data_IF_025681665220
#
_entry.id   IF_025681665220
#
_cell.length_a   1.000
_cell.length_b   1.000
_cell.length_c   1.000
_cell.angle_alpha   90.00
_cell.angle_beta   90.00
_cell.angle_gamma   90.00
#
_symmetry.space_group_name_H-M   'P 1'
#
loop_
_entity.id
_entity.type
_entity.pdbx_description
1 polymer ?
#
# COMPACT_ATOMS: atom_id res chain seq x y z
N UNK A 1 5.96 5.47 16.05
CA UNK A 1 4.43 5.24 15.78
C UNK A 1 3.87 6.15 14.77
N UNK A 2 3.65 6.54 13.61
CA UNK A 2 3.11 7.65 12.88
C UNK A 2 1.44 7.52 12.69
N UNK A 3 0.51 8.14 12.94
CA UNK A 3 -0.89 8.15 12.45
C UNK A 3 -0.68 8.99 11.16
N UNK A 4 -1.92 8.20 10.38
CA UNK A 4 -2.31 9.19 9.23
C UNK A 4 -3.83 9.26 8.64
N UNK A 5 -4.29 10.24 8.12
CA UNK A 5 -5.93 10.18 8.14
C UNK A 5 -6.01 10.01 5.93
N UNK A 6 -6.23 8.97 5.84
CA UNK A 6 -6.48 8.16 4.64
C UNK A 6 -8.24 8.27 4.04
N UNK A 7 -8.38 9.54 3.21
CA UNK A 7 -9.84 9.86 2.53
C UNK A 7 -10.26 9.31 1.74
N UNK A 8 -11.06 8.76 1.26
CA UNK A 8 -11.22 7.79 -0.14
C UNK A 8 -12.48 8.10 -1.10
N UNK A 9 -12.83 8.91 -2.08
CA UNK A 9 -14.51 9.35 -2.35
C UNK A 9 -14.30 8.88 -3.98
N UNK A 10 -15.79 7.98 -3.90
CA UNK A 10 -16.33 7.69 -5.19
C UNK A 10 -17.50 8.38 -5.89
N UNK A 11 -18.03 8.74 -6.58
CA UNK A 11 -19.09 8.81 -7.23
C UNK A 11 -19.92 7.46 -7.46
N UNK A 12 -20.66 7.03 -7.29
CA UNK A 12 -21.41 5.69 -7.28
C UNK A 12 -22.20 5.84 -8.38
N UNK A 13 -22.63 4.84 -9.31
CA UNK A 13 -23.57 4.88 -10.99
C UNK A 13 -24.90 5.08 -10.00
N UNK A 14 -25.56 5.00 -9.15
CA UNK A 14 -26.82 5.22 -8.63
C UNK A 14 -26.79 6.61 -7.90
N UNK A 15 -26.27 7.59 -8.08
CA UNK A 15 -26.21 9.31 -7.68
C UNK A 15 -26.17 9.36 -6.50
N UNK A 16 -25.58 8.03 -5.50
CA UNK A 16 -24.88 8.27 -4.31
C UNK A 16 -23.54 8.56 -4.35
N UNK A 17 -23.25 9.26 -3.60
CA UNK A 17 -21.48 9.80 -2.81
C UNK A 17 -21.11 8.90 -1.77
N UNK A 18 -20.20 8.22 -2.19
CA UNK A 18 -19.33 7.44 -0.82
C UNK A 18 -18.35 8.40 -0.76
N UNK A 19 -18.10 8.18 0.77
CA UNK A 19 -16.77 9.20 1.46
C UNK A 19 -16.46 7.74 2.33
N UNK A 20 -15.59 7.53 2.49
CA UNK A 20 -14.57 6.56 3.44
C UNK A 20 -13.75 7.83 4.10
N UNK A 21 -13.44 7.45 5.32
CA UNK A 21 -12.21 8.13 6.44
C UNK A 21 -11.89 7.12 7.13
N UNK A 22 -10.59 7.43 6.94
CA UNK A 22 -9.87 6.13 7.79
C UNK A 22 -8.52 6.41 8.63
N UNK A 23 -8.41 6.20 10.15
CA UNK A 23 -6.84 6.94 10.74
C UNK A 23 -6.25 5.60 10.96
N UNK A 24 -5.06 5.73 10.23
CA UNK A 24 -4.14 4.85 9.85
C UNK A 24 -2.94 4.68 10.86
N UNK A 25 -2.71 3.61 11.45
CA UNK A 25 -1.50 3.22 12.25
C UNK A 25 -0.50 3.40 11.53
N UNK A 26 0.99 3.37 11.29
CA UNK A 26 1.80 3.31 10.45
C UNK A 26 3.44 2.96 11.21
N UNK A 27 3.58 1.80 10.32
CA UNK A 27 4.67 1.03 10.88
C UNK A 27 5.81 0.60 9.69
N UNK A 28 7.05 1.26 10.42
CA UNK A 28 8.50 1.43 9.19
C UNK A 28 9.33 0.11 9.56
N UNK A 29 9.53 -0.57 8.95
CA UNK A 29 10.67 -1.64 9.26
C UNK A 29 11.51 -1.64 7.87
N UNK A 30 12.91 -1.03 8.22
CA UNK A 30 14.08 -0.46 7.07
C UNK A 30 14.71 -1.89 6.85
N UNK A 31 14.48 -3.17 7.91
CA UNK A 31 14.91 -4.36 7.88
C UNK A 31 14.53 -5.96 7.46
N UNK A 32 12.52 -5.21 7.02
CA UNK A 32 11.27 -6.23 7.06
C UNK A 32 10.41 -6.23 8.10
N UNK A 33 9.87 -6.73 7.78
CA UNK A 33 8.63 -7.14 9.13
C UNK A 33 9.13 -8.38 9.89
N UNK A 34 9.21 -8.47 11.13
CA UNK A 34 9.90 -9.96 11.75
C UNK A 34 9.32 -11.07 11.04
N UNK A 35 9.70 -12.23 11.69
CA UNK A 35 9.15 -13.49 11.28
C UNK A 35 8.16 -13.44 12.25
N UNK A 36 6.73 -14.28 11.67
CA UNK A 36 5.73 -14.31 12.41
C UNK A 36 4.53 -13.17 11.94
N UNK A 37 5.18 -12.07 11.84
CA UNK A 37 4.17 -10.88 11.41
C UNK A 37 3.02 -11.16 10.03
N UNK A 38 1.93 -10.86 10.49
CA UNK A 38 0.51 -11.48 9.46
C UNK A 38 1.21 -10.53 7.56
N UNK A 39 2.05 -10.47 7.80
CA UNK A 39 2.61 -9.91 6.05
C UNK A 39 3.84 -9.90 5.72
N UNK A 40 4.70 -10.87 6.47
CA UNK A 40 5.99 -11.34 6.61
C UNK A 40 5.77 -12.41 5.17
N UNK A 41 7.01 -12.24 4.27
CA UNK A 41 6.59 -12.96 3.24
C UNK A 41 8.20 -13.55 3.36
N UNK A 42 8.14 -15.08 2.98
CA UNK A 42 9.17 -15.35 3.16
C UNK A 42 10.11 -15.07 1.51
N UNK A 43 11.35 -14.90 2.21
CA UNK A 43 12.53 -14.85 1.02
C UNK A 43 12.32 -15.87 0.98
N UNK A 44 12.69 -15.90 -0.56
CA UNK A 44 13.05 -16.93 -1.39
C UNK A 44 14.43 -17.94 -0.93
N UNK A 45 14.71 -18.83 -0.32
CA UNK A 45 15.37 -19.00 0.10
C UNK A 45 16.83 -18.86 -0.92
N UNK A 46 17.95 -17.82 -0.15
CA UNK A 46 18.93 -17.48 -0.64
C UNK A 46 19.39 -16.55 -0.68
N UNK A 47 18.50 -15.49 -1.04
CA UNK A 47 18.89 -14.03 -1.76
C UNK A 47 18.75 -13.17 -0.10
N UNK A 48 19.50 -12.57 0.15
CA UNK A 48 19.69 -11.38 0.88
C UNK A 48 19.33 -10.18 -0.08
N UNK A 49 17.80 -10.20 0.81
CA UNK A 49 16.69 -9.65 0.25
C UNK A 49 16.75 -8.48 1.04
N UNK A 50 17.36 -6.77 0.59
CA UNK A 50 17.44 -5.90 0.88
C UNK A 50 15.67 -5.41 1.61
N UNK A 51 15.29 -6.01 2.03
CA UNK A 51 13.57 -5.52 2.06
C UNK A 51 13.37 -4.55 2.68
N UNK A 52 12.35 -3.17 2.56
CA UNK A 52 12.13 -2.49 3.53
C UNK A 52 10.69 -2.52 3.00
N UNK A 53 9.67 -2.28 4.64
CA UNK A 53 8.29 -2.60 4.84
C UNK A 53 7.46 -1.33 5.31
N UNK A 54 6.62 -0.82 4.87
CA UNK A 54 6.28 0.25 5.51
C UNK A 54 4.55 -0.72 6.21
N UNK A 55 4.16 -0.96 6.80
CA UNK A 55 2.84 -1.60 7.88
C UNK A 55 1.84 -0.63 7.88
N UNK A 56 0.48 -0.65 7.35
CA UNK A 56 -0.29 0.26 7.98
C UNK A 56 -1.66 -0.55 8.58
N UNK A 57 -2.24 -0.10 9.52
CA UNK A 57 -3.52 -0.60 9.96
C UNK A 57 -4.46 0.34 10.81
N UNK A 58 -5.64 0.28 10.66
CA UNK A 58 -7.16 0.80 10.21
C UNK A 58 -6.67 1.02 12.13
N UNK A 59 -6.82 2.20 13.10
CA UNK A 59 -7.26 2.56 14.16
C UNK A 59 -8.66 2.42 14.17
N UNK A 60 -9.27 3.89 13.58
CA UNK A 60 -10.69 4.41 13.42
C UNK A 60 -10.84 4.41 12.28
N UNK A 61 -12.36 3.97 11.48
CA UNK A 61 -12.90 4.34 10.28
C UNK A 61 -14.01 3.67 9.62
N UNK A 62 -13.84 3.87 8.79
CA UNK A 62 -15.52 3.45 8.17
C UNK A 62 -15.21 1.84 7.49
N UNK A 63 -14.59 1.13 7.72
CA UNK A 63 -14.47 0.00 7.32
C UNK A 63 -13.92 -0.95 8.57
N UNK A 64 -14.28 -1.99 7.90
CA UNK A 64 -14.21 -3.43 9.35
C UNK A 64 -13.13 -3.59 9.69
N UNK A 65 -11.95 -3.49 8.46
CA UNK A 65 -10.73 -3.92 8.47
C UNK A 65 -10.09 -3.66 7.08
N UNK A 66 -8.90 -2.49 7.48
CA UNK A 66 -8.34 -1.87 6.35
C UNK A 66 -7.07 -1.80 6.85
N UNK A 67 -5.88 -2.62 6.44
CA UNK A 67 -4.52 -2.85 6.63
C UNK A 67 -3.64 -3.35 5.82
N UNK A 68 -2.12 -3.14 5.91
CA UNK A 68 -1.67 -3.57 4.35
C UNK A 68 0.21 -3.62 4.93
N UNK A 69 0.49 -3.87 4.02
CA UNK A 69 1.87 -3.98 3.50
C UNK A 69 2.58 -3.14 2.51
N UNK A 70 3.55 -2.32 2.73
CA UNK A 70 4.11 -1.94 0.80
C UNK A 70 5.32 -2.54 1.12
N UNK A 71 5.91 -2.85 0.55
CA UNK A 71 6.99 -4.03 0.40
C UNK A 71 8.18 -3.60 -0.78
N UNK A 72 9.17 -2.99 -0.44
CA UNK A 72 10.09 -2.96 -1.44
C UNK A 72 11.37 -4.03 -1.32
N UNK A 73 11.33 -4.62 -2.64
CA UNK A 73 12.20 -5.53 -3.37
C UNK A 73 13.08 -5.53 -4.19
N UNK A 74 13.93 -6.37 -4.15
CA UNK A 74 15.33 -6.19 -5.48
C UNK A 74 14.23 -6.65 -6.87
N UNK A 75 14.57 -5.63 -7.51
CA UNK A 75 14.04 -6.30 -9.02
C UNK A 75 15.04 -7.54 -9.43
N UNK A 76 14.76 -7.60 -10.97
CA UNK A 76 15.71 -8.62 -11.94
C UNK A 76 17.23 -8.36 -12.10
N UNK A 77 17.30 -7.15 -11.78
CA UNK A 77 18.43 -6.08 -12.07
C UNK A 77 18.93 -5.63 -11.04
N UNK A 78 20.12 -5.07 -10.99
CA UNK A 78 20.79 -4.42 -9.63
C UNK A 78 19.98 -2.52 -9.51
N UNK A 79 20.27 -2.28 -10.32
CA UNK A 79 19.17 -1.00 -10.51
C UNK A 79 17.48 -1.03 -10.76
N UNK A 80 16.98 -2.33 -10.50
CA UNK A 80 15.69 -2.46 -10.58
C UNK A 80 15.04 -2.37 -9.14
N UNK A 81 14.07 -1.90 -8.59
CA UNK A 81 13.05 -2.52 -7.38
C UNK A 81 11.90 -2.24 -8.02
N UNK A 82 11.13 -3.30 -6.82
CA UNK A 82 9.50 -3.93 -6.97
C UNK A 82 8.82 -3.57 -5.73
N UNK A 83 8.04 -2.45 -6.15
CA UNK A 83 7.22 -2.35 -4.94
C UNK A 83 5.83 -2.86 -5.12
N UNK A 84 5.64 -3.46 -3.85
CA UNK A 84 4.42 -4.92 -4.09
C UNK A 84 3.62 -4.43 -2.65
N UNK A 85 2.70 -3.69 -3.76
CA UNK A 85 1.55 -3.67 -2.08
C UNK A 85 0.25 -5.21 -1.75
N UNK A 86 0.65 -5.50 -0.64
CA UNK A 86 -0.11 -6.09 0.06
C UNK A 86 -1.55 -5.61 0.84
N UNK A 87 -2.87 -5.74 0.38
CA UNK A 87 -4.22 -4.87 1.60
C UNK A 87 -4.93 -6.13 1.36
N UNK A 88 -5.27 -5.72 2.72
CA UNK A 88 -6.81 -6.67 3.22
C UNK A 88 -7.82 -5.45 3.65
N UNK A 89 -8.86 -5.71 2.89
CA UNK A 89 -10.17 -4.80 3.03
C UNK A 89 -11.48 -5.33 3.56
N UNK A 90 -11.92 -5.18 4.74
CA UNK A 90 -13.64 -5.82 4.77
C UNK A 90 -14.25 -4.82 4.95
N UNK A 91 -15.32 -4.26 3.85
CA UNK A 91 -16.59 -3.19 4.24
C UNK A 91 -17.17 -3.74 4.85
N UNK A 92 -17.99 -2.29 5.45
CA UNK A 92 -19.49 -2.96 6.14
C UNK A 92 -20.49 -3.53 5.62
N UNK A 93 -21.28 -4.22 6.28
CA UNK A 93 -21.85 -5.03 5.70
C UNK A 93 -23.05 -4.16 4.45
N UNK A 94 -23.19 -2.76 4.74
CA UNK A 94 -24.29 -1.80 4.30
C UNK A 94 -23.32 -1.36 2.57
N UNK A 95 -21.99 -1.86 2.72
CA UNK A 95 -21.06 -1.17 1.93
C UNK A 95 -20.83 -2.51 0.30
N UNK A 96 -21.25 -2.35 -0.70
CA UNK A 96 -21.08 -3.42 -1.48
C UNK A 96 -19.69 -3.53 -1.90
N UNK A 97 -19.35 -4.91 -1.77
CA UNK A 97 -17.87 -5.55 -1.42
C UNK A 97 -17.25 -5.03 -2.99
N UNK A 98 -18.02 -5.10 -4.13
CA UNK A 98 -17.32 -5.14 -5.75
C UNK A 98 -17.21 -3.26 -5.99
N UNK A 99 -17.96 -2.46 -5.26
CA UNK A 99 -17.56 -1.13 -5.03
C UNK A 99 -16.36 -0.90 -4.41
N UNK A 100 -16.11 -1.00 -3.53
CA UNK A 100 -14.86 -1.50 -2.60
C UNK A 100 -13.71 -1.67 -3.25
N UNK A 101 -14.08 -3.07 -4.03
CA UNK A 101 -12.72 -3.95 -4.36
C UNK A 101 -12.37 -3.28 -5.94
N UNK A 102 -13.59 -2.47 -6.84
CA UNK A 102 -13.02 -1.75 -8.04
C UNK A 102 -12.15 -0.35 -7.36
N UNK A 103 -12.61 0.73 -6.39
CA UNK A 103 -12.20 1.78 -5.80
C UNK A 103 -10.71 1.83 -5.37
N UNK A 104 -10.72 1.21 -4.45
CA UNK A 104 -9.42 0.15 -3.93
C UNK A 104 -8.67 0.09 -5.19
N UNK A 105 -8.42 -0.88 -5.45
CA UNK A 105 -7.77 -1.49 -7.08
C UNK A 105 -7.34 -0.24 -8.11
N UNK A 106 -8.17 0.36 -8.55
CA UNK A 106 -8.22 2.00 -9.39
C UNK A 106 -6.53 2.54 -8.47
N UNK A 107 -7.08 2.86 -7.36
CA UNK A 107 -5.73 3.70 -6.13
C UNK A 107 -4.72 3.04 -6.29
N UNK A 108 -5.13 1.78 -5.69
CA UNK A 108 -3.83 1.27 -5.59
C UNK A 108 -2.97 1.23 -6.54
N UNK A 109 -3.62 1.10 -8.01
CA UNK A 109 -3.13 1.02 -9.62
C UNK A 109 -2.20 2.75 -9.79
N UNK A 110 -3.23 3.58 -9.56
CA UNK A 110 -2.92 4.67 -9.65
C UNK A 110 -1.56 5.42 -9.08
N UNK A 111 -1.65 5.19 -7.31
CA UNK A 111 -0.63 5.72 -6.48
C UNK A 111 0.88 4.32 -7.20
N UNK A 112 0.86 3.50 -7.27
CA UNK A 112 2.24 2.63 -7.65
C UNK A 112 2.58 3.64 -8.64
N UNK A 113 1.82 3.44 -10.15
CA UNK A 113 1.92 4.39 -11.05
C UNK A 113 2.68 5.61 -10.81
N UNK A 114 1.96 6.59 -9.75
CA UNK A 114 2.61 7.91 -9.43
C UNK A 114 3.95 7.62 -8.74
N UNK A 115 4.41 6.95 -7.66
CA UNK A 115 5.59 6.32 -6.84
C UNK A 115 6.49 5.83 -8.22
N UNK A 116 6.16 5.04 -8.61
CA UNK A 116 7.31 5.02 -9.76
C UNK A 116 7.48 6.07 -10.68
N UNK A 117 6.74 6.68 -11.38
CA UNK A 117 7.69 7.59 -12.41
C UNK A 117 7.77 9.15 -11.29
N UNK A 118 7.26 9.13 -10.22
CA UNK A 118 8.55 10.44 -9.13
C UNK A 118 9.94 9.50 -8.92
N UNK A 119 10.13 8.42 -8.54
CA UNK A 119 11.40 7.69 -8.41
C UNK A 119 12.17 7.95 -9.59
N UNK A 120 11.87 7.59 -11.09
CA UNK A 120 12.60 7.53 -12.17
C UNK A 120 13.11 9.00 -12.44
N UNK A 121 11.96 9.93 -12.29
CA UNK A 121 12.05 11.45 -12.58
C UNK A 121 13.42 11.80 -11.61
N UNK A 122 13.21 11.29 -9.82
CA UNK A 122 14.80 11.47 -9.31
C UNK A 122 15.71 10.91 -9.82
N UNK A 123 15.68 9.94 -10.32
CA UNK A 123 16.95 8.92 -10.24
C UNK A 123 17.41 9.88 -11.75
N UNK A 124 16.40 10.21 -12.98
CA UNK A 124 17.04 11.20 -14.32
C UNK A 124 18.03 11.95 -13.88
N UNK A 125 17.33 12.87 -12.89
CA UNK A 125 17.46 14.20 -12.04
C UNK A 125 19.17 14.17 -11.59
N UNK A 126 19.08 12.70 -10.67
CA UNK A 126 20.12 12.70 -9.67
C UNK A 126 21.42 12.27 -10.94
N UNK A 127 21.30 11.91 -12.03
CA UNK A 127 22.47 11.55 -12.95
C UNK A 127 23.36 12.45 -13.39
N UNK A 128 22.61 13.81 -12.94
CA UNK A 128 23.91 15.07 -14.01
C UNK A 128 24.34 15.54 -12.92
N UNK A 129 24.41 15.18 -11.83
CA UNK A 129 25.41 15.94 -10.54
C UNK A 129 26.92 15.11 -10.15
#
# INVERSE_FOLDING_TARGET
RRDALQIGEANTAVGFRFKARVMLSIGEFPEGVPEGHKFHLESAAGADVDVKDITFSQIEGDFKEYEGTWKMIAGDSENESKLVYILRVKPQPWLPVSLVMRKVSQEVKTNLSCVRLQAQSLYSNGGEA
#
